data_IF_653787170980
#
_entry.id   IF_653787170980
#
_cell.length_a   1.000
_cell.length_b   1.000
_cell.length_c   1.000
_cell.angle_alpha   90.00
_cell.angle_beta   90.00
_cell.angle_gamma   90.00
#
_symmetry.space_group_name_H-M   'P 1'
#
loop_
_entity.id
_entity.type
_entity.pdbx_description
1 polymer ?
#
# COMPACT_ATOMS: atom_id res chain seq x y z
N UNK A 1 26.61 -26.63 6.78
CA UNK A 1 27.17 -27.88 6.27
C UNK A 1 27.93 -27.95 4.59
N UNK A 2 28.61 -28.85 4.44
CA UNK A 2 28.70 -29.22 2.69
C UNK A 2 27.66 -29.05 2.47
N UNK A 3 26.74 -30.73 3.01
CA UNK A 3 25.23 -30.94 2.59
C UNK A 3 24.52 -30.07 2.16
N UNK A 4 24.27 -29.03 2.89
CA UNK A 4 23.02 -28.24 3.04
C UNK A 4 23.33 -27.48 1.93
N UNK A 5 24.50 -26.61 1.66
CA UNK A 5 25.40 -26.06 0.54
C UNK A 5 24.57 -26.60 -0.38
N UNK A 6 25.30 -27.67 -1.13
CA UNK A 6 24.97 -28.84 -2.65
C UNK A 6 22.71 -28.54 -2.01
N UNK A 7 22.50 -29.29 -1.20
CA UNK A 7 20.85 -29.38 -0.69
C UNK A 7 20.48 -27.65 -1.70
N UNK A 8 21.02 -26.58 -1.40
CA UNK A 8 20.55 -25.72 -1.32
C UNK A 8 20.21 -24.84 -3.04
N UNK A 9 21.94 -25.84 -3.66
CA UNK A 9 21.97 -25.91 -4.84
C UNK A 9 21.18 -25.91 -5.97
N UNK A 10 20.89 -27.42 -5.06
CA UNK A 10 19.61 -28.47 -5.85
C UNK A 10 18.14 -27.88 -5.79
N UNK A 11 17.80 -27.27 -4.94
CA UNK A 11 16.90 -26.44 -4.76
C UNK A 11 16.73 -24.77 -5.64
N UNK A 12 17.81 -24.32 -6.22
CA UNK A 12 17.61 -23.10 -7.11
C UNK A 12 18.10 -23.55 -8.11
N UNK A 13 18.45 -24.65 -8.68
CA UNK A 13 18.43 -25.38 -9.84
C UNK A 13 17.13 -25.92 -10.67
N UNK A 14 16.28 -26.27 -9.45
CA UNK A 14 14.95 -27.02 -9.57
C UNK A 14 14.10 -25.74 -9.94
N UNK A 15 14.38 -24.75 -8.96
CA UNK A 15 13.67 -23.53 -8.95
C UNK A 15 14.23 -22.77 -10.60
N UNK A 16 14.86 -22.35 -10.86
CA UNK A 16 15.71 -21.79 -12.35
C UNK A 16 15.50 -22.51 -14.03
N UNK A 17 14.41 -23.66 -13.17
CA UNK A 17 13.87 -24.72 -14.46
C UNK A 17 12.58 -23.79 -15.23
N UNK A 18 12.09 -23.93 -16.78
CA UNK A 18 11.51 -22.79 -16.95
C UNK A 18 10.21 -22.97 -16.28
N UNK A 19 9.81 -24.21 -15.98
CA UNK A 19 7.91 -24.71 -15.49
C UNK A 19 7.91 -23.79 -13.97
N UNK A 20 9.33 -23.41 -13.22
CA UNK A 20 9.32 -22.94 -11.97
C UNK A 20 9.82 -21.75 -11.63
N UNK A 21 10.38 -21.33 -12.33
CA UNK A 21 11.24 -19.68 -12.44
C UNK A 21 9.68 -18.65 -12.34
N UNK A 22 8.84 -18.85 -12.99
CA UNK A 22 7.85 -17.92 -12.76
C UNK A 22 6.49 -18.22 -11.75
N UNK A 23 6.50 -17.23 -10.82
CA UNK A 23 5.04 -17.73 -10.14
C UNK A 23 4.44 -16.00 -10.01
N UNK A 24 3.14 -16.39 -9.26
CA UNK A 24 2.29 -15.19 -8.27
C UNK A 24 2.74 -14.57 -7.21
N UNK A 25 3.32 -13.24 -7.90
CA UNK A 25 4.10 -12.36 -7.20
C UNK A 25 2.78 -11.88 -6.36
N UNK A 26 2.99 -11.92 -4.77
CA UNK A 26 2.67 -11.46 -3.69
C UNK A 26 3.74 -10.65 -3.12
N UNK A 27 3.41 -9.22 -2.90
CA UNK A 27 3.91 -8.41 -2.45
C UNK A 27 4.72 -8.68 -1.22
N UNK A 28 3.30 -9.41 -0.16
CA UNK A 28 3.79 -9.10 1.20
C UNK A 28 3.92 -11.01 1.46
N UNK A 29 3.12 -11.55 1.08
CA UNK A 29 2.66 -13.12 1.61
C UNK A 29 4.16 -14.11 0.60
N UNK A 30 4.25 -14.05 -0.83
CA UNK A 30 5.20 -14.32 -1.46
C UNK A 30 6.03 -13.46 -2.81
N UNK A 31 7.25 -13.37 -1.96
CA UNK A 31 8.14 -12.22 -2.74
C UNK A 31 9.30 -12.85 -2.89
N UNK A 32 10.37 -11.74 -3.63
CA UNK A 32 11.65 -12.51 -3.48
C UNK A 32 12.63 -13.28 -2.45
N UNK A 33 11.61 -11.83 -1.26
CA UNK A 33 12.82 -12.45 -0.11
C UNK A 33 11.79 -13.66 0.69
N UNK A 34 10.86 -13.69 0.74
CA UNK A 34 9.98 -14.97 0.99
C UNK A 34 10.65 -16.27 0.54
N UNK A 35 10.99 -15.80 -0.56
CA UNK A 35 11.56 -17.33 -1.17
C UNK A 35 12.77 -17.99 -0.90
N UNK A 36 13.78 -16.93 -1.24
CA UNK A 36 14.83 -16.75 -0.53
C UNK A 36 14.92 -17.38 0.92
N UNK A 37 14.15 -16.65 1.93
CA UNK A 37 14.03 -17.50 3.03
C UNK A 37 13.83 -18.92 2.81
N UNK A 38 12.70 -19.42 2.27
CA UNK A 38 12.22 -20.41 2.06
C UNK A 38 12.76 -21.83 1.72
N UNK A 39 13.81 -20.95 0.92
CA UNK A 39 14.96 -21.94 0.17
C UNK A 39 16.02 -22.24 0.91
N UNK A 40 16.39 -20.92 1.78
CA UNK A 40 17.62 -21.71 2.81
C UNK A 40 16.94 -22.64 4.28
N UNK A 41 15.78 -22.14 4.43
CA UNK A 41 14.94 -23.57 5.34
C UNK A 41 15.05 -24.75 4.82
N UNK A 42 14.73 -24.94 3.70
CA UNK A 42 14.52 -26.01 3.55
C UNK A 42 15.47 -26.61 3.17
N UNK A 43 16.98 -26.01 2.76
CA UNK A 43 18.22 -26.46 2.75
C UNK A 43 18.78 -27.13 4.03
N UNK A 44 18.36 -26.62 5.11
CA UNK A 44 19.27 -27.20 6.50
C UNK A 44 18.48 -28.28 6.93
N UNK A 45 19.62 -28.50 7.05
CA UNK A 45 19.32 -30.08 8.42
C UNK A 45 19.11 -29.76 9.95
N UNK A 46 17.72 -29.97 9.99
CA UNK A 46 17.57 -29.35 11.60
C UNK A 46 16.31 -27.89 11.36
N UNK A 47 16.11 -27.59 12.46
CA UNK A 47 15.14 -26.51 12.43
C UNK A 47 15.94 -24.72 12.84
N UNK A 48 15.35 -23.84 11.69
CA UNK A 48 16.01 -22.76 12.14
C UNK A 48 15.12 -22.13 13.31
N UNK A 49 15.61 -21.02 14.22
CA UNK A 49 14.99 -20.70 15.21
C UNK A 49 15.28 -18.94 14.72
N UNK A 50 14.09 -18.21 14.51
CA UNK A 50 14.74 -17.23 14.39
C UNK A 50 14.41 -16.18 15.91
N UNK A 51 14.75 -14.92 16.45
CA UNK A 51 14.31 -14.57 17.23
C UNK A 51 12.86 -13.97 17.65
N UNK A 52 12.22 -13.55 18.99
CA UNK A 52 10.89 -13.04 18.68
C UNK A 52 10.53 -11.66 17.42
N UNK A 53 9.51 -11.75 17.77
CA UNK A 53 8.89 -10.71 17.02
C UNK A 53 8.89 -9.44 17.00
N UNK A 54 9.27 -8.40 16.48
CA UNK A 54 9.06 -7.26 16.96
C UNK A 54 7.54 -6.73 17.06
N UNK A 55 6.99 -6.36 18.53
CA UNK A 55 5.62 -6.04 18.59
C UNK A 55 5.46 -4.99 18.04
N UNK A 56 4.01 -4.91 18.16
CA UNK A 56 3.18 -3.61 17.08
C UNK A 56 4.09 -3.41 16.00
N UNK A 57 4.13 -4.45 15.10
CA UNK A 57 4.72 -3.98 13.76
C UNK A 57 3.62 -4.23 12.56
N UNK A 58 3.20 -3.76 11.74
CA UNK A 58 2.25 -3.98 11.06
C UNK A 58 2.80 -3.77 9.68
N UNK A 59 2.35 -4.44 8.07
CA UNK A 59 2.95 -4.13 6.86
C UNK A 59 2.95 -3.05 6.77
N UNK A 60 2.01 -2.11 6.61
CA UNK A 60 2.00 -0.49 6.73
C UNK A 60 3.30 -0.45 7.26
N UNK A 61 3.39 0.02 8.85
CA UNK A 61 4.42 0.24 9.55
C UNK A 61 5.62 0.02 8.91
N UNK A 62 5.93 -1.27 8.57
CA UNK A 62 7.27 -1.30 7.95
C UNK A 62 7.75 -0.74 6.52
N UNK A 63 6.86 -0.76 5.86
CA UNK A 63 6.68 -0.33 4.60
C UNK A 63 7.02 1.39 4.53
N UNK A 64 6.27 2.20 6.08
CA UNK A 64 6.59 3.78 5.66
C UNK A 64 7.98 4.06 6.45
N UNK A 65 8.31 2.78 7.10
CA UNK A 65 9.95 3.24 7.54
C UNK A 65 10.77 3.01 5.99
N UNK A 66 10.68 2.50 5.10
CA UNK A 66 11.79 2.68 3.86
C UNK A 66 10.84 3.65 2.56
N UNK A 67 9.59 4.38 3.04
CA UNK A 67 9.12 5.13 2.66
C UNK A 67 9.28 7.12 3.42
N UNK A 68 10.03 6.49 4.07
CA UNK A 68 10.39 7.60 5.01
C UNK A 68 10.82 8.79 4.13
N UNK A 69 10.50 10.56 4.20
CA UNK A 69 11.49 11.64 3.31
C UNK A 69 10.47 11.83 2.01
N UNK A 70 9.42 10.32 1.56
CA UNK A 70 9.33 10.57 -0.30
C UNK A 70 7.45 10.14 0.30
N UNK A 71 6.77 11.44 1.20
CA UNK A 71 5.60 12.03 1.20
C UNK A 71 4.43 11.39 -0.14
N UNK A 72 4.80 11.36 -1.05
CA UNK A 72 3.70 11.37 -1.95
C UNK A 72 4.15 9.69 -2.02
N UNK A 73 5.25 8.97 -2.36
CA UNK A 73 4.90 7.61 -2.72
C UNK A 73 4.62 7.23 -1.24
N UNK A 74 4.85 7.65 -0.01
CA UNK A 74 4.01 7.12 0.92
C UNK A 74 2.07 6.97 1.01
N UNK A 75 1.82 8.32 0.68
CA UNK A 75 0.44 8.54 0.09
C UNK A 75 -0.30 7.40 -0.48
N UNK A 76 0.10 7.71 -1.60
CA UNK A 76 0.06 6.94 -2.93
C UNK A 76 -0.07 5.08 -2.59
N UNK A 77 0.74 4.43 -1.40
CA UNK A 77 1.19 3.20 -1.18
C UNK A 77 -0.31 3.46 -0.12
N UNK A 78 -0.33 4.28 0.40
CA UNK A 78 -1.84 4.26 1.76
C UNK A 78 -2.38 4.26 0.84
N UNK A 79 -3.07 4.91 0.04
CA UNK A 79 -4.42 4.84 -1.07
C UNK A 79 -4.53 3.40 -1.46
N UNK A 80 -3.96 2.89 -1.61
CA UNK A 80 -3.93 1.26 -2.16
C UNK A 80 -3.86 0.21 -0.92
N UNK A 81 -3.55 0.38 0.12
CA UNK A 81 -3.72 -0.47 1.47
C UNK A 81 -4.63 -0.52 1.62
N UNK A 82 -5.50 -1.38 2.01
CA UNK A 82 -6.53 -1.70 2.85
C UNK A 82 -6.25 -2.07 4.26
N UNK A 83 -7.38 -2.41 5.48
CA UNK A 83 -7.27 -2.88 7.08
C UNK A 83 -6.07 -3.64 7.19
N UNK A 84 -6.32 -4.86 6.28
CA UNK A 84 -5.26 -5.81 6.82
C UNK A 84 -3.85 -5.67 6.99
N UNK A 85 -3.98 -4.44 6.21
CA UNK A 85 -1.83 -3.90 6.29
C UNK A 85 -1.63 -3.22 7.28
N UNK A 86 -2.49 -2.97 8.41
CA UNK A 86 -2.86 -2.48 9.83
C UNK A 86 -2.75 -3.62 10.56
N UNK A 87 -2.80 -4.83 10.59
CA UNK A 87 -3.14 -5.62 11.43
C UNK A 87 -1.99 -6.00 12.02
N UNK A 88 -1.49 -6.44 13.46
CA UNK A 88 -0.35 -6.69 13.87
C UNK A 88 0.34 -8.11 12.79
N UNK A 89 1.79 -8.04 12.48
CA UNK A 89 2.03 -9.62 11.74
C UNK A 89 3.34 -9.90 12.73
N UNK A 90 3.32 -11.27 13.00
CA UNK A 90 4.43 -11.92 13.35
C UNK A 90 5.94 -11.89 12.72
N UNK A 91 6.54 -12.25 13.15
CA UNK A 91 7.79 -12.33 12.50
C UNK A 91 7.94 -13.30 10.86
N UNK A 92 7.25 -14.44 11.10
CA UNK A 92 7.66 -14.13 9.53
C UNK A 92 6.78 -13.68 8.69
N UNK A 93 6.03 -12.93 8.80
CA UNK A 93 5.42 -11.64 8.23
C UNK A 93 6.22 -10.93 8.09
N UNK A 94 7.00 -10.51 9.21
CA UNK A 94 8.03 -9.32 8.85
C UNK A 94 9.09 -9.60 7.94
N UNK A 95 9.54 -10.88 7.99
CA UNK A 95 10.47 -11.11 7.20
C UNK A 95 10.62 -10.58 5.34
N UNK A 96 9.16 -10.16 5.17
CA UNK A 96 8.84 -9.78 3.71
C UNK A 96 9.36 -8.81 3.19
N UNK A 97 10.08 -7.77 3.98
CA UNK A 97 11.22 -6.63 3.64
C UNK A 97 12.71 -7.27 3.83
N UNK A 98 13.12 -7.14 3.04
CA UNK A 98 14.72 -7.76 3.03
C UNK A 98 15.24 -7.50 4.24
N UNK A 99 15.49 -6.23 4.68
CA UNK A 99 16.09 -5.73 5.74
C UNK A 99 15.73 -6.13 6.69
N UNK A 100 14.20 -6.88 6.90
CA UNK A 100 13.99 -7.32 7.99
C UNK A 100 14.01 -9.12 8.41
N UNK A 101 14.41 -9.30 7.36
CA UNK A 101 14.60 -10.78 6.64
C UNK A 101 16.67 -11.09 7.18
N UNK A 102 17.19 -9.65 6.83
CA UNK A 102 18.55 -10.03 7.39
C UNK A 102 18.66 -9.74 8.32
N UNK A 103 18.42 -8.62 9.70
CA UNK A 103 18.24 -8.46 10.77
C UNK A 103 17.80 -10.11 11.29
N UNK A 104 16.59 -10.74 10.98
CA UNK A 104 15.99 -12.05 11.88
C UNK A 104 17.12 -13.10 11.13
N UNK A 105 17.94 -13.01 10.24
CA UNK A 105 18.73 -14.34 10.28
C UNK A 105 20.12 -14.34 10.72
N UNK A 106 20.40 -12.53 10.62
CA UNK A 106 22.06 -12.75 11.41
C UNK A 106 21.44 -12.84 13.06
N UNK A 107 20.91 -13.33 13.50
CA UNK A 107 19.90 -13.02 15.11
C UNK A 107 19.78 -14.84 15.17
N UNK A 108 19.42 -15.33 13.94
CA UNK A 108 18.84 -16.94 14.11
C UNK A 108 19.73 -17.90 14.12
N UNK A 109 19.36 -18.68 14.81
CA UNK A 109 20.40 -19.98 15.10
C UNK A 109 19.73 -21.69 14.45
N UNK A 110 20.52 -22.47 14.13
CA UNK A 110 19.78 -23.95 13.81
C UNK A 110 20.31 -24.72 15.11
N UNK A 111 19.00 -25.63 15.31
CA UNK A 111 18.89 -26.79 16.06
C UNK A 111 19.14 -28.02 15.15
N UNK A 112 20.03 -28.83 15.36
CA UNK A 112 20.50 -29.97 14.44
C UNK A 112 19.27 -30.98 15.55
N UNK A 113 19.89 -32.51 14.03
CA UNK A 113 18.95 -33.21 14.63
C UNK A 113 19.62 -34.45 16.02
N UNK A 114 20.64 -33.89 16.67
CA UNK A 114 21.39 -34.03 17.78
C UNK A 114 20.85 -32.72 18.95
N UNK A 115 20.35 -32.14 18.60
CA UNK A 115 19.87 -30.71 19.43
C UNK A 115 21.64 -29.90 19.43
N UNK A 116 22.37 -29.85 18.96
CA UNK A 116 23.12 -29.14 19.01
C UNK A 116 22.69 -27.61 18.28
N UNK A 117 23.56 -26.62 18.45
CA UNK A 117 23.02 -25.34 17.95
C UNK A 117 24.01 -24.45 17.57
N UNK A 118 23.85 -24.13 16.70
CA UNK A 118 24.60 -22.98 15.22
C UNK A 118 24.42 -21.97 14.95
N UNK A 119 25.03 -20.93 14.79
CA UNK A 119 24.28 -19.69 14.33
C UNK A 119 23.76 -19.65 12.71
N UNK A 120 22.94 -19.47 12.04
CA UNK A 120 22.25 -19.45 10.70
C UNK A 120 23.37 -18.57 9.88
N UNK A 121 23.62 -17.57 10.70
CA UNK A 121 24.98 -16.83 9.66
C UNK A 121 26.62 -16.64 10.65
N UNK A 122 27.64 -17.00 9.74
CA UNK A 122 28.55 -17.19 10.68
C UNK A 122 29.28 -16.17 10.21
N UNK A 123 29.08 -15.21 9.11
CA UNK A 123 29.86 -13.78 8.58
C UNK A 123 29.01 -13.22 7.84
N UNK A 124 29.21 -11.32 8.31
CA UNK A 124 28.13 -10.33 7.37
C UNK A 124 29.40 -9.59 6.91
N UNK A 125 29.15 -9.18 5.97
CA UNK A 125 30.65 -8.49 4.86
C UNK A 125 29.64 -7.43 4.22
N UNK A 126 30.07 -6.21 4.05
CA UNK A 126 29.33 -5.24 3.77
C UNK A 126 30.28 -5.13 2.67
N UNK A 127 29.88 -5.22 1.43
CA UNK A 127 30.36 -5.05 0.28
C UNK A 127 30.67 -3.74 -0.30
N UNK A 128 29.20 -2.58 -0.39
CA UNK A 128 29.13 -1.40 -0.46
C UNK A 128 28.39 -0.88 0.46
N UNK A 129 28.65 0.16 0.65
CA UNK A 129 28.29 1.27 1.28
C UNK A 129 27.25 2.43 0.64
N UNK A 130 26.13 2.01 0.96
CA UNK A 130 25.17 3.69 0.25
C UNK A 130 25.55 4.65 0.94
N UNK A 131 26.25 6.00 0.07
CA UNK A 131 26.41 7.20 0.71
C UNK A 131 24.17 7.16 0.44
N UNK A 132 24.34 7.63 1.49
CA UNK A 132 22.94 8.54 1.95
C UNK A 132 23.00 9.91 1.07
N UNK A 133 22.68 9.83 -0.18
CA UNK A 133 22.40 11.37 -0.55
C UNK A 133 21.25 11.59 -0.26
N UNK A 134 21.64 13.17 0.54
CA UNK A 134 20.34 13.75 1.42
C UNK A 134 19.58 13.70 0.17
N UNK A 135 17.93 13.35 0.44
CA UNK A 135 17.43 13.65 -0.09
C UNK A 135 17.28 14.93 -0.58
N UNK A 136 17.24 15.63 -2.04
CA UNK A 136 16.74 16.92 -2.37
C UNK A 136 15.63 17.25 -1.94
N UNK A 137 15.22 18.34 -1.18
CA UNK A 137 14.04 19.09 -0.88
C UNK A 137 13.27 18.95 -2.51
N UNK A 138 12.49 18.17 -2.76
CA UNK A 138 11.65 18.61 -4.24
C UNK A 138 10.94 19.46 -4.58
N UNK A 139 11.07 20.35 -5.30
CA UNK A 139 10.14 21.29 -6.01
C UNK A 139 8.86 20.64 -5.48
N UNK A 140 8.27 19.85 -5.39
CA UNK A 140 6.70 19.55 -4.70
C UNK A 140 6.22 19.87 -3.20
N UNK A 141 5.75 20.41 -3.26
CA UNK A 141 4.82 20.82 -1.80
C UNK A 141 4.53 19.56 -1.29
N UNK A 142 4.55 19.55 -0.32
CA UNK A 142 3.63 18.37 0.57
C UNK A 142 2.80 17.33 0.39
N UNK A 143 2.09 16.47 0.17
CA UNK A 143 0.49 16.19 0.14
C UNK A 143 -0.46 17.15 0.91
N UNK A 144 0.45 17.24 2.16
CA UNK A 144 -0.77 17.89 2.81
C UNK A 144 -0.62 19.34 2.72
N UNK A 145 -0.16 20.03 2.25
CA UNK A 145 -0.16 21.50 1.48
C UNK A 145 -0.52 21.57 0.57
N UNK A 146 -0.63 20.27 -0.35
CA UNK A 146 -1.16 20.16 -1.44
C UNK A 146 -2.85 19.96 -1.31
N UNK A 147 -3.16 19.30 -0.24
CA UNK A 147 -4.58 18.91 0.30
C UNK A 147 -5.52 20.59 0.77
N UNK A 148 -4.63 21.01 1.28
CA UNK A 148 -4.84 22.67 2.09
C UNK A 148 -4.79 23.39 1.01
N UNK A 149 -4.57 23.82 0.46
CA UNK A 149 -4.57 24.58 -0.80
C UNK A 149 -5.51 23.78 -1.89
N UNK A 150 -5.99 22.78 -1.86
CA UNK A 150 -7.22 22.40 -2.76
C UNK A 150 -8.29 22.17 -1.77
N UNK A 151 -8.73 22.61 -0.59
CA UNK A 151 -8.91 22.73 0.09
C UNK A 151 -9.87 24.44 0.37
N UNK A 152 -8.95 25.50 0.68
CA UNK A 152 -8.85 26.45 0.18
C UNK A 152 -9.65 27.06 -1.56
N UNK A 153 -9.20 26.26 -2.05
CA UNK A 153 -9.80 26.55 -3.66
C UNK A 153 -11.22 26.18 -3.64
N UNK A 154 -11.43 25.22 -2.91
CA UNK A 154 -12.88 24.53 -2.86
C UNK A 154 -13.57 25.34 -1.87
N UNK A 155 -13.10 26.07 -1.13
CA UNK A 155 -13.87 27.07 -0.10
C UNK A 155 -14.01 28.39 -0.94
N UNK A 156 -13.05 28.73 -1.55
CA UNK A 156 -13.40 30.26 -2.62
C UNK A 156 -14.16 29.84 -3.21
N UNK A 157 -14.68 28.75 -4.12
CA UNK A 157 -15.13 28.50 -5.59
C UNK A 157 -16.01 28.43 -4.76
N UNK A 158 -16.73 27.45 -3.52
CA UNK A 158 -18.13 27.83 -2.87
C UNK A 158 -18.54 28.97 -2.56
N UNK A 159 -17.51 29.70 -2.13
CA UNK A 159 -17.66 31.40 -1.66
C UNK A 159 -18.40 32.42 -2.92
N UNK A 160 -17.66 32.36 -3.91
CA UNK A 160 -17.64 32.62 -5.20
C UNK A 160 -19.38 32.30 -6.07
N UNK A 161 -19.51 30.83 -5.81
CA UNK A 161 -20.91 30.56 -5.90
C UNK A 161 -21.98 31.23 -5.51
N UNK A 162 -21.96 31.36 -4.05
CA UNK A 162 -22.72 31.41 -3.05
C UNK A 162 -23.06 33.22 -3.56
N UNK A 163 -21.94 33.93 -3.20
CA UNK A 163 -21.85 35.61 -3.57
C UNK A 163 -22.64 35.61 -4.90
N UNK A 164 -22.48 35.04 -6.35
CA UNK A 164 -22.79 35.32 -7.83
C UNK A 164 -23.94 34.99 -8.06
N UNK A 165 -24.36 34.30 -6.91
CA UNK A 165 -25.72 33.24 -7.17
C UNK A 165 -25.84 32.55 -8.52
N UNK A 166 -24.23 32.08 -8.86
CA UNK A 166 -24.43 30.80 -9.77
C UNK A 166 -23.72 29.81 -9.64
N UNK A 167 -23.84 28.51 -10.33
CA UNK A 167 -23.25 27.25 -10.31
C UNK A 167 -22.22 27.36 -11.47
N UNK A 168 -21.13 27.06 -10.75
CA UNK A 168 -19.85 26.58 -11.71
C UNK A 168 -19.69 25.58 -11.76
N UNK A 169 -20.95 24.70 -12.95
CA UNK A 169 -20.55 23.40 -12.95
C UNK A 169 -19.52 22.77 -13.75
N UNK A 170 -18.67 23.51 -14.19
CA UNK A 170 -17.17 23.24 -14.48
C UNK A 170 -16.38 22.70 -13.35
N UNK A 171 -16.78 23.39 -12.49
CA UNK A 171 -15.83 22.76 -11.07
C UNK A 171 -15.99 21.77 -10.56
N UNK A 172 -17.26 21.52 -10.28
CA UNK A 172 -17.93 19.84 -10.30
C UNK A 172 -17.51 19.11 -10.86
N UNK A 173 -17.87 19.56 -11.97
CA UNK A 173 -17.60 18.24 -12.93
C UNK A 173 -16.05 17.80 -13.19
N UNK A 174 -14.75 18.54 -12.49
CA UNK A 174 -13.86 18.74 -12.12
C UNK A 174 -14.06 17.49 -10.89
N UNK A 175 -14.51 17.90 -9.84
CA UNK A 175 -14.71 17.16 -8.84
C UNK A 175 -14.91 15.74 -9.32
N UNK A 176 -15.79 15.65 -9.68
CA UNK A 176 -16.83 14.72 -10.08
C UNK A 176 -15.58 13.46 -10.71
N UNK A 177 -14.49 14.66 -11.56
CA UNK A 177 -14.06 13.63 -12.44
C UNK A 177 -12.86 12.89 -11.34
N UNK A 178 -12.31 13.90 -10.74
CA UNK A 178 -11.37 13.78 -10.21
C UNK A 178 -11.28 12.31 -8.49
N UNK A 179 -12.67 12.41 -8.47
CA UNK A 179 -12.92 11.73 -7.07
C UNK A 179 -13.06 10.34 -7.63
N UNK A 180 -14.39 10.28 -8.88
CA UNK A 180 -14.39 9.13 -9.82
C UNK A 180 -13.18 8.18 -10.24
N UNK A 181 -12.36 9.00 -10.91
CA UNK A 181 -10.88 8.39 -11.57
C UNK A 181 -10.27 7.84 -10.33
N UNK A 182 -10.03 8.02 -9.50
CA UNK A 182 -9.79 7.96 -8.27
C UNK A 182 -10.54 6.40 -7.60
N UNK A 183 -11.36 6.40 -7.83
CA UNK A 183 -12.53 5.64 -7.26
C UNK A 183 -12.57 4.42 -8.12
N UNK A 184 -12.39 4.49 -9.62
CA UNK A 184 -12.06 3.46 -10.47
C UNK A 184 -10.86 2.81 -10.23
N UNK A 185 -9.51 3.56 -9.78
CA UNK A 185 -8.63 2.89 -9.18
C UNK A 185 -8.86 1.78 -8.77
N UNK A 186 -9.00 2.27 -7.29
CA UNK A 186 -9.95 2.04 -5.95
C UNK A 186 -10.30 0.61 -6.24
N UNK A 187 -11.42 1.03 -6.83
CA UNK A 187 -12.36 -0.28 -7.36
C UNK A 187 -11.58 -1.66 -8.17
N UNK A 188 -10.88 -1.45 -9.07
CA UNK A 188 -10.29 -1.99 -9.54
C UNK A 188 -9.48 -2.87 -8.80
N UNK A 189 -8.64 -2.06 -7.65
CA UNK A 189 -7.74 -2.84 -6.54
C UNK A 189 -8.43 -4.01 -5.90
N UNK A 190 -9.83 -3.53 -5.56
CA UNK A 190 -10.99 -4.10 -4.47
C UNK A 190 -10.92 -5.46 -5.09
N UNK A 191 -11.59 -5.15 -6.48
CA UNK A 191 -12.47 -6.69 -7.03
C UNK A 191 -11.49 -7.35 -7.91
N UNK A 192 -10.39 -6.69 -8.10
CA UNK A 192 -9.62 -7.28 -9.12
C UNK A 192 -8.82 -8.11 -8.40
N UNK A 193 -7.47 -7.35 -7.82
CA UNK A 193 -6.32 -7.44 -7.02
C UNK A 193 -6.53 -8.80 -6.32
N UNK A 194 -5.39 -9.59 -6.20
CA UNK A 194 -5.22 -10.78 -5.76
C UNK A 194 -4.71 -10.54 -4.69
N UNK A 195 -4.42 -9.60 -4.14
CA UNK A 195 -3.48 -8.92 -2.83
C UNK A 195 -4.32 -8.90 -1.72
N UNK A 196 -4.99 -9.51 -0.22
CA UNK A 196 -5.33 -9.39 0.31
C UNK A 196 -5.90 -7.88 1.01
N UNK A 197 -4.55 -7.71 1.64
CA UNK A 197 -4.41 -6.22 1.74
C UNK A 197 -4.65 -5.12 1.17
N UNK A 198 -5.09 -5.37 0.16
CA UNK A 198 -5.98 -3.95 -1.08
C UNK A 198 -7.07 -4.45 -1.32
N UNK A 199 -7.94 -6.00 -1.41
CA UNK A 199 -9.32 -6.10 -1.15
C UNK A 199 -9.77 -5.63 0.52
N UNK A 200 -9.08 -5.42 1.28
CA UNK A 200 -9.99 -4.42 2.33
C UNK A 200 -9.67 -2.74 2.44
N UNK A 201 -9.89 -2.36 1.40
CA UNK A 201 -9.77 -0.85 1.11
C UNK A 201 -11.03 -0.39 1.45
N UNK A 202 -11.18 0.05 2.47
CA UNK A 202 -12.47 0.64 2.57
C UNK A 202 -12.78 2.30 2.00
N UNK A 203 -11.73 2.93 2.04
CA UNK A 203 -11.87 4.24 0.95
C UNK A 203 -12.50 3.70 -0.35
N UNK A 204 -12.64 2.33 -0.52
CA UNK A 204 -14.17 2.52 -2.01
C UNK A 204 -15.16 2.94 -1.51
N UNK A 205 -15.52 3.21 -0.05
CA UNK A 205 -16.73 4.13 0.06
C UNK A 205 -16.61 5.27 -0.34
N UNK A 206 -15.27 6.29 0.49
CA UNK A 206 -15.44 7.51 -0.45
C UNK A 206 -14.63 7.78 -1.40
N UNK A 207 -14.27 7.10 -2.02
CA UNK A 207 -13.02 7.05 -3.34
C UNK A 207 -13.72 5.88 -4.40
N UNK A 208 -15.16 6.12 -5.21
CA UNK A 208 -15.99 4.99 -5.86
C UNK A 208 -16.24 6.06 -7.06
N UNK A 209 -16.16 4.78 -8.21
CA UNK A 209 -16.63 5.31 -9.76
C UNK A 209 -18.11 5.76 -9.76
N UNK A 210 -18.90 6.32 -8.92
CA UNK A 210 -20.47 6.62 -8.83
C UNK A 210 -20.19 7.91 -9.28
N UNK A 211 -19.76 9.16 -9.27
CA UNK A 211 -19.54 10.54 -9.28
C UNK A 211 -19.43 10.28 -11.00
N UNK A 212 -18.98 9.43 -11.43
CA UNK A 212 -18.89 10.02 -13.18
C UNK A 212 -19.99 9.14 -13.88
N UNK A 213 -20.70 8.51 -13.28
CA UNK A 213 -21.99 8.41 -13.98
C UNK A 213 -23.14 9.81 -13.32
N UNK A 214 -22.92 10.12 -12.57
CA UNK A 214 -23.19 11.41 -12.05
C UNK A 214 -23.17 12.39 -13.12
N UNK A 215 -22.26 13.05 -13.71
CA UNK A 215 -21.78 13.66 -14.52
C UNK A 215 -22.79 14.36 -15.99
N UNK A 216 -23.23 13.00 -16.72
CA UNK A 216 -24.10 13.83 -17.67
C UNK A 216 -25.49 14.54 -16.92
N UNK A 217 -26.06 13.66 -15.86
CA UNK A 217 -26.63 14.62 -15.09
C UNK A 217 -26.86 16.28 -14.79
N UNK A 218 -25.43 16.41 -14.27
CA UNK A 218 -25.24 17.14 -13.40
C UNK A 218 -25.01 18.12 -14.44
N UNK A 219 -24.83 18.01 -15.72
CA UNK A 219 -24.35 19.12 -16.85
C UNK A 219 -26.16 19.11 -17.19
N UNK A 220 -26.37 18.28 -17.38
CA UNK A 220 -28.31 19.16 -18.06
C UNK A 220 -28.79 19.58 -17.25
N UNK A 221 -28.69 19.53 -15.63
CA UNK A 221 -29.40 19.88 -14.43
C UNK A 221 -28.98 21.12 -14.22
N UNK A 222 -27.73 21.74 -14.88
CA UNK A 222 -27.10 23.23 -14.45
C UNK A 222 -27.23 23.87 -15.80
N UNK A 223 -27.49 22.89 -17.51
CA UNK A 223 -27.68 23.81 -18.53
C UNK A 223 -29.19 24.03 -18.66
N UNK A 224 -30.73 23.51 -18.00
CA UNK A 224 -31.72 23.56 -17.88
C UNK A 224 -32.38 24.38 -17.04
N UNK A 225 -31.31 25.07 -16.47
CA UNK A 225 -31.43 26.29 -14.84
C UNK A 225 -32.02 25.53 -13.81
N UNK A 226 -32.38 24.33 -13.75
CA UNK A 226 -32.83 23.47 -12.63
C UNK A 226 -31.83 23.39 -11.35
N UNK A 227 -31.92 24.62 -11.06
CA UNK A 227 -31.01 24.82 -9.19
C UNK A 227 -31.50 24.09 -8.43
N UNK A 228 -32.69 23.70 -8.34
CA UNK A 228 -32.86 23.45 -7.12
C UNK A 228 -32.74 21.97 -6.76
N UNK A 229 -33.07 21.68 -8.16
CA UNK A 229 -32.86 19.38 -8.39
C UNK A 229 -31.69 19.30 -8.31
N UNK A 230 -30.58 20.41 -8.56
CA UNK A 230 -29.18 20.31 -8.55
C UNK A 230 -28.71 20.23 -6.83
N UNK A 231 -28.81 21.24 -6.63
CA UNK A 231 -28.48 21.42 -5.30
C UNK A 231 -29.43 20.64 -3.89
N UNK A 232 -30.16 19.80 -4.37
CA UNK A 232 -30.98 18.80 -3.64
C UNK A 232 -30.57 17.36 -3.84
N UNK A 233 -30.18 16.90 -4.86
CA UNK A 233 -29.33 16.06 -5.51
C UNK A 233 -28.17 15.98 -4.81
N UNK A 234 -27.41 16.93 -5.18
CA UNK A 234 -25.65 17.24 -4.17
C UNK A 234 -25.63 17.34 -2.60
N UNK A 235 -27.28 17.66 -1.63
CA UNK A 235 -27.18 17.41 -0.54
C UNK A 235 -27.36 16.20 -0.39
N UNK A 236 -28.36 15.62 -0.97
CA UNK A 236 -28.29 14.10 -0.56
C UNK A 236 -27.21 13.37 -0.86
N UNK A 237 -26.44 13.33 -2.10
CA UNK A 237 -24.84 13.22 -2.12
C UNK A 237 -23.89 13.04 -0.80
N UNK A 238 -23.89 14.79 -0.29
CA UNK A 238 -22.71 14.99 0.48
C UNK A 238 -23.36 14.52 1.55
N UNK A 239 -24.59 14.46 1.82
CA UNK A 239 -24.89 13.90 3.46
C UNK A 239 -25.06 11.90 3.29
N UNK A 240 -25.26 11.76 2.17
CA UNK A 240 -24.63 10.03 2.49
C UNK A 240 -23.10 10.16 2.69
N UNK A 241 -22.31 11.05 1.66
CA UNK A 241 -21.24 10.79 1.82
C UNK A 241 -20.40 11.20 3.96
N UNK A 242 -21.09 11.86 3.78
CA UNK A 242 -20.96 12.61 5.53
C UNK A 242 -21.21 11.49 6.90
N UNK A 243 -22.27 10.68 6.65
CA UNK A 243 -22.25 9.81 7.13
C UNK A 243 -21.73 8.56 6.96
N UNK A 244 -21.31 8.00 5.70
CA UNK A 244 -20.27 6.76 5.54
C UNK A 244 -18.90 6.83 5.90
N UNK A 245 -17.96 8.92 5.77
CA UNK A 245 -16.73 8.71 6.45
C UNK A 245 -16.76 8.37 7.86
N UNK A 246 -17.58 8.41 9.06
CA UNK A 246 -17.57 7.57 10.31
C UNK A 246 -17.10 6.06 10.47
N UNK A 247 -17.61 5.39 9.46
CA UNK A 247 -17.70 4.40 9.58
C UNK A 247 -17.02 3.47 8.83
N UNK A 248 -15.64 4.30 8.34
CA UNK A 248 -14.52 4.04 7.00
C UNK A 248 -13.32 4.45 7.97
N UNK A 249 -13.84 4.95 9.52
CA UNK A 249 -12.05 5.59 9.74
C UNK A 249 -11.97 4.35 10.94
#
# INVERSE_FOLDING_TARGET
TQGEKLRLLALLEENYRPENRTYRYNYFYDNCTTRARDRIEEAIEGSVVYPDSIAGLSFRKIVHEFTAGSDWDELGIDLCLGRQADEEIGKRLQMFAPFYMFRYASDAYIIDKNGEKRPLVLQETKIVEAEAEPAEPGFFMSPFLCAACFLFLCVLVGWLQWRNRKIYWGWSVFLNVVQGLAGCIIAFLFFFSVHPTVSSNWLLMLLNPIPLFYIPFMVYFSLKGKRDLYHRVNIVYLTLFMVIVPVCG
#
